data_IF_812663407798
#
_entry.id   IF_812663407798
#
_cell.length_a   1.000
_cell.length_b   1.000
_cell.length_c   1.000
_cell.angle_alpha   90.00
_cell.angle_beta   90.00
_cell.angle_gamma   90.00
#
_symmetry.space_group_name_H-M   'P 1'
#
loop_
_entity.id
_entity.type
_entity.pdbx_description
1 polymer ?
#
# COMPACT_ATOMS: atom_id res chain seq x y z
N UNK A 1 -22.75 -81.46 9.06
CA UNK A 1 -23.68 -80.33 10.03
C UNK A 1 -22.38 -79.00 10.07
N UNK A 2 -22.12 -78.28 9.44
CA UNK A 2 -21.39 -76.68 9.47
C UNK A 2 -22.22 -75.36 9.47
N UNK A 3 -22.63 -75.03 10.00
CA UNK A 3 -23.45 -73.40 9.99
C UNK A 3 -22.47 -72.89 9.17
N UNK A 4 -22.79 -71.33 8.22
CA UNK A 4 -22.54 -70.87 7.54
C UNK A 4 -22.96 -69.34 8.73
N UNK A 5 -21.58 -68.63 8.53
CA UNK A 5 -21.59 -66.86 9.40
C UNK A 5 -21.72 -66.10 8.38
N UNK A 6 -23.10 -65.46 7.99
CA UNK A 6 -23.16 -64.89 7.42
C UNK A 6 -22.47 -63.31 7.88
N UNK A 7 -22.03 -62.82 7.29
CA UNK A 7 -21.22 -61.61 7.75
C UNK A 7 -22.06 -60.68 7.10
N UNK A 8 -22.66 -59.47 8.39
CA UNK A 8 -23.34 -58.37 8.09
C UNK A 8 -22.08 -57.18 7.61
N UNK A 9 -21.87 -56.35 6.68
CA UNK A 9 -21.30 -55.60 6.57
C UNK A 9 -21.62 -53.90 6.64
N UNK A 10 -22.37 -53.22 8.18
CA UNK A 10 -22.51 -52.11 8.19
C UNK A 10 -21.54 -51.07 7.31
N UNK A 11 -22.56 -50.46 6.90
CA UNK A 11 -21.87 -49.01 6.13
C UNK A 11 -21.72 -48.17 6.90
N UNK A 12 -21.21 -47.71 7.58
CA UNK A 12 -20.60 -46.30 8.53
C UNK A 12 -20.83 -45.33 7.52
N UNK A 13 -21.97 -43.88 7.27
CA UNK A 13 -21.84 -43.40 6.64
C UNK A 13 -21.68 -41.97 7.78
N UNK A 14 -20.48 -41.77 7.42
CA UNK A 14 -19.50 -39.81 8.07
C UNK A 14 -20.35 -39.40 7.80
N UNK A 15 -21.20 -38.53 8.44
CA UNK A 15 -21.46 -36.95 8.11
C UNK A 15 -20.74 -36.53 8.44
N UNK A 16 -19.51 -36.23 6.84
CA UNK A 16 -18.74 -34.59 7.72
C UNK A 16 -20.10 -33.48 7.95
N UNK A 17 -20.19 -33.32 8.97
CA UNK A 17 -20.81 -31.49 9.20
C UNK A 17 -19.36 -30.81 8.76
N UNK A 18 -19.49 -29.97 8.06
CA UNK A 18 -18.75 -29.22 7.43
C UNK A 18 -18.96 -27.83 8.48
N UNK A 19 -18.47 -27.66 9.57
CA UNK A 19 -18.69 -26.25 10.15
C UNK A 19 -18.02 -25.70 9.41
N UNK A 20 -18.99 -24.77 8.85
CA UNK A 20 -18.60 -23.17 7.93
C UNK A 20 -17.87 -22.30 9.22
N UNK A 21 -16.68 -22.38 9.22
CA UNK A 21 -16.47 -21.33 9.90
C UNK A 21 -16.96 -20.23 9.52
N UNK A 22 -17.76 -19.66 10.48
CA UNK A 22 -18.16 -17.99 9.99
C UNK A 22 -16.84 -17.58 10.94
N UNK A 23 -16.06 -16.36 9.73
CA UNK A 23 -14.96 -15.74 9.75
C UNK A 23 -15.92 -15.06 11.31
N UNK A 24 -15.40 -14.42 12.75
CA UNK A 24 -16.04 -13.45 13.28
C UNK A 24 -16.61 -12.41 12.64
N UNK A 25 -17.42 -11.80 13.00
CA UNK A 25 -17.53 -10.43 12.37
C UNK A 25 -17.32 -9.57 12.24
N UNK A 26 -16.35 -8.68 10.83
CA UNK A 26 -15.65 -8.07 10.93
C UNK A 26 -16.49 -6.61 10.86
N UNK A 27 -17.13 -6.54 12.11
CA UNK A 27 -17.74 -4.79 12.37
C UNK A 27 -16.80 -3.97 13.52
N UNK A 28 -17.89 -2.75 13.53
CA UNK A 28 -16.85 -1.49 13.88
C UNK A 28 -17.27 -1.98 15.35
N UNK A 29 -18.09 -2.68 15.82
CA UNK A 29 -18.83 -2.74 17.39
C UNK A 29 -17.72 -3.84 17.96
N UNK A 30 -16.92 -4.71 17.36
CA UNK A 30 -16.05 -5.83 17.87
C UNK A 30 -14.72 -4.78 18.67
N UNK A 31 -14.87 -3.40 17.47
CA UNK A 31 -13.80 -2.53 17.78
C UNK A 31 -13.95 -2.30 19.14
N UNK A 32 -15.14 -1.77 18.91
CA UNK A 32 -15.33 -0.66 20.29
C UNK A 32 -15.71 -1.61 22.02
N UNK A 33 -16.12 -2.22 21.22
CA UNK A 33 -16.35 -3.68 22.83
C UNK A 33 -14.91 -3.94 23.31
N UNK A 34 -14.18 -4.26 22.52
CA UNK A 34 -12.95 -4.69 22.85
C UNK A 34 -12.04 -3.14 23.48
N UNK A 35 -12.10 -2.58 22.64
CA UNK A 35 -11.57 -1.55 23.37
C UNK A 35 -12.22 -0.06 25.29
N UNK A 36 -13.41 -0.67 25.06
CA UNK A 36 -14.63 -0.22 26.44
C UNK A 36 -13.70 -1.12 27.59
N UNK A 37 -13.68 -2.45 27.05
CA UNK A 37 -13.24 -3.64 27.54
C UNK A 37 -11.72 -3.36 28.23
N UNK A 38 -11.00 -2.14 27.66
CA UNK A 38 -9.63 -2.30 28.26
C UNK A 38 -8.54 -3.30 27.36
N UNK A 39 -8.85 -4.00 26.36
CA UNK A 39 -8.25 -4.30 25.14
C UNK A 39 -6.97 -4.02 25.28
N UNK A 40 -6.14 -4.64 24.82
CA UNK A 40 -4.98 -4.15 23.71
C UNK A 40 -5.45 -4.21 22.35
N UNK A 41 -5.57 -3.14 21.96
CA UNK A 41 -5.45 -2.94 20.54
C UNK A 41 -4.25 -2.16 19.32
N UNK A 42 -4.31 -2.62 18.15
CA UNK A 42 -3.61 -2.37 17.53
C UNK A 42 -4.15 -1.52 16.35
N UNK A 43 -4.28 -0.33 16.00
CA UNK A 43 -4.18 0.65 15.02
C UNK A 43 -3.60 0.93 13.75
N UNK A 44 -3.91 0.54 12.67
CA UNK A 44 -2.39 1.14 11.30
C UNK A 44 -3.10 1.85 10.56
N UNK A 45 -2.51 3.14 10.30
CA UNK A 45 -2.22 3.67 9.30
C UNK A 45 -1.50 3.84 7.75
N UNK A 46 -2.35 2.82 6.91
CA UNK A 46 -1.44 2.50 5.75
C UNK A 46 -2.15 3.72 4.37
N UNK A 47 -0.89 4.55 4.19
CA UNK A 47 -0.70 5.28 3.17
C UNK A 47 0.22 6.16 2.27
N UNK A 48 0.47 7.40 1.81
CA UNK A 48 1.21 7.94 1.43
C UNK A 48 1.59 8.97 2.27
N UNK A 49 1.99 10.18 1.45
CA UNK A 49 2.79 11.17 2.42
C UNK A 49 2.36 12.08 3.78
N UNK A 50 0.60 12.36 3.04
CA UNK A 50 -0.60 13.05 3.46
C UNK A 50 -0.95 11.80 5.03
N UNK A 51 -0.54 10.36 5.20
CA UNK A 51 -1.00 9.44 5.82
C UNK A 51 0.07 9.74 6.95
N UNK A 52 1.37 10.20 6.36
CA UNK A 52 2.74 10.23 7.54
C UNK A 52 2.59 11.37 8.28
N UNK A 53 2.17 12.36 7.41
CA UNK A 53 1.66 14.43 7.66
C UNK A 53 2.76 14.76 7.12
N UNK A 54 3.14 15.19 6.03
CA UNK A 54 3.95 16.21 5.62
C UNK A 54 3.49 16.86 5.98
N UNK A 55 4.57 18.31 6.02
CA UNK A 55 4.04 19.42 5.93
C UNK A 55 3.26 19.96 7.51
N UNK A 56 3.02 18.88 8.19
CA UNK A 56 2.45 19.25 9.79
C UNK A 56 3.81 19.74 10.69
N UNK A 57 3.53 20.33 11.56
CA UNK A 57 4.42 21.27 12.13
C UNK A 57 5.37 19.86 12.93
N UNK A 58 4.21 19.12 13.43
CA UNK A 58 4.83 17.84 14.09
C UNK A 58 4.39 16.96 13.85
N UNK A 59 4.54 16.06 13.01
CA UNK A 59 4.10 14.43 12.23
C UNK A 59 3.35 13.82 13.30
N UNK A 60 3.98 13.60 14.40
CA UNK A 60 3.56 13.22 15.68
C UNK A 60 2.26 13.29 16.45
N UNK A 61 1.85 15.19 16.43
CA UNK A 61 0.96 15.68 16.86
C UNK A 61 0.04 15.85 16.30
N UNK A 62 0.66 16.55 15.01
CA UNK A 62 -0.64 17.15 14.33
C UNK A 62 -0.85 16.98 12.99
N UNK A 63 -0.09 15.40 12.46
CA UNK A 63 -1.02 14.63 11.13
C UNK A 63 -2.49 14.33 11.55
N UNK A 64 -3.00 13.97 10.12
CA UNK A 64 -4.19 13.56 10.99
C UNK A 64 -4.71 12.29 11.49
N UNK A 65 -3.22 11.24 11.15
CA UNK A 65 -3.08 10.19 11.78
C UNK A 65 -2.68 10.16 13.63
N UNK A 66 -1.94 11.08 13.99
CA UNK A 66 -1.90 11.58 15.18
C UNK A 66 -2.86 12.06 15.74
N UNK A 67 -3.68 12.81 15.34
CA UNK A 67 -5.06 13.26 15.88
C UNK A 67 -6.05 11.93 15.56
N UNK A 68 -6.10 11.62 15.29
CA UNK A 68 -6.92 10.29 15.12
C UNK A 68 -6.26 9.48 16.34
N UNK A 69 -5.31 8.78 16.49
CA UNK A 69 -4.81 8.08 18.03
C UNK A 69 -4.88 9.08 19.01
N UNK A 70 -4.82 10.33 19.17
CA UNK A 70 -5.26 11.32 20.37
C UNK A 70 -7.10 10.71 20.63
N UNK A 71 -7.71 11.17 19.12
CA UNK A 71 -8.86 11.13 19.50
C UNK A 71 -9.59 9.50 20.01
N UNK A 72 -8.81 8.52 19.64
CA UNK A 72 -9.07 6.83 20.00
C UNK A 72 -8.70 6.75 21.76
N UNK A 73 -7.49 7.50 22.16
CA UNK A 73 -7.12 7.30 23.56
C UNK A 73 -7.87 8.40 24.55
N UNK A 74 -8.73 9.45 24.01
CA UNK A 74 -9.63 10.07 25.03
C UNK A 74 -10.87 9.74 24.58
N UNK A 75 -11.46 8.85 23.90
CA UNK A 75 -12.63 7.83 24.05
C UNK A 75 -12.51 6.59 24.55
N UNK A 76 -11.29 6.11 24.57
CA UNK A 76 -11.59 4.95 24.98
C UNK A 76 -10.14 4.80 26.36
N UNK A 77 -10.45 5.50 27.33
CA UNK A 77 -8.81 5.82 28.11
C UNK A 77 -8.96 4.48 28.80
N UNK A 78 -9.82 3.40 29.24
CA UNK A 78 -8.85 1.84 29.25
C UNK A 78 -8.13 1.60 28.82
N UNK A 79 -8.48 1.27 27.19
CA UNK A 79 -7.88 0.61 26.26
C UNK A 79 -6.38 1.15 26.43
N UNK A 80 -5.56 -0.20 26.08
CA UNK A 80 -4.20 -0.10 25.59
C UNK A 80 -3.71 -0.12 23.70
N UNK A 81 -3.85 0.71 23.03
CA UNK A 81 -3.68 1.15 22.24
C UNK A 81 -1.82 0.94 21.44
N UNK A 82 -1.72 0.37 20.39
CA UNK A 82 -0.99 0.13 19.37
C UNK A 82 -1.21 0.84 18.51
N UNK A 83 -0.44 2.19 18.02
CA UNK A 83 -0.57 2.83 16.93
C UNK A 83 0.90 2.39 15.69
N UNK A 84 0.63 2.15 14.36
CA UNK A 84 1.43 1.75 13.49
C UNK A 84 1.56 2.68 12.46
N UNK A 85 2.08 3.44 12.12
CA UNK A 85 2.55 4.06 10.60
C UNK A 85 3.15 3.22 9.45
N UNK A 86 2.48 3.06 8.79
CA UNK A 86 2.25 2.28 7.43
C UNK A 86 2.84 2.89 6.21
N UNK A 87 2.80 4.51 6.57
CA UNK A 87 2.75 5.44 5.30
C UNK A 87 4.45 5.51 5.01
N UNK A 88 4.43 5.29 3.68
CA UNK A 88 5.56 5.77 2.52
C UNK A 88 4.93 6.96 1.73
N UNK A 89 5.55 8.05 1.91
CA UNK A 89 5.58 9.34 1.23
C UNK A 89 5.80 8.99 -0.19
N UNK A 90 5.13 9.33 -0.99
CA UNK A 90 5.18 9.20 -2.76
C UNK A 90 4.92 7.91 -3.29
N UNK A 91 4.33 7.10 -2.75
CA UNK A 91 3.82 5.59 -2.83
C UNK A 91 2.44 5.41 -3.17
N UNK A 92 2.00 4.89 -4.10
CA UNK A 92 0.46 4.68 -4.35
C UNK A 92 0.23 3.43 -3.56
N UNK A 93 -0.56 2.56 -3.98
CA UNK A 93 -1.51 1.06 -3.79
C UNK A 93 -1.09 -0.05 -4.41
N UNK A 94 -0.40 0.22 -5.74
CA UNK A 94 0.76 -0.45 -6.40
C UNK A 94 1.90 -1.00 -4.89
N UNK A 95 2.64 -0.32 -4.95
CA UNK A 95 3.84 -0.56 -3.77
C UNK A 95 2.93 -1.17 -2.33
N UNK A 96 2.46 -0.89 -2.05
CA UNK A 96 1.71 -1.22 -0.95
C UNK A 96 1.15 -2.20 -1.04
N UNK A 97 0.71 -3.23 -2.17
CA UNK A 97 0.04 -4.64 -2.05
C UNK A 97 1.47 -5.21 -2.16
N UNK A 98 2.90 -4.91 -2.18
CA UNK A 98 4.13 -5.80 -2.41
C UNK A 98 3.92 -5.63 -0.75
N UNK A 99 4.02 -4.63 0.17
CA UNK A 99 4.52 -4.30 1.63
C UNK A 99 3.65 -4.56 2.27
N UNK A 100 2.28 -5.22 2.09
CA UNK A 100 1.27 -5.35 2.79
C UNK A 100 1.38 -6.39 4.08
N UNK A 101 1.67 -7.78 3.71
CA UNK A 101 1.74 -8.83 4.53
C UNK A 101 3.12 -8.05 5.91
N UNK A 102 4.25 -7.34 5.34
CA UNK A 102 5.44 -7.31 6.81
C UNK A 102 4.82 -5.83 7.33
N UNK A 103 4.24 -5.04 6.54
CA UNK A 103 4.21 -3.53 7.16
C UNK A 103 2.87 -3.96 8.27
N UNK A 104 1.64 -4.46 7.59
CA UNK A 104 0.57 -3.99 8.03
C UNK A 104 0.22 -5.48 8.63
N UNK A 105 -0.10 -6.39 7.90
CA UNK A 105 -0.66 -7.87 8.27
C UNK A 105 0.57 -8.70 9.40
N UNK A 106 1.11 -8.66 9.31
CA UNK A 106 2.04 -9.35 10.41
C UNK A 106 2.05 -8.58 11.80
N UNK A 107 1.34 -7.28 12.17
CA UNK A 107 1.35 -6.66 13.20
C UNK A 107 -0.03 -7.00 13.95
N UNK A 108 -0.96 -7.69 12.84
CA UNK A 108 -2.43 -8.25 13.44
C UNK A 108 -3.34 -6.89 13.86
N UNK A 109 -3.07 -6.10 12.55
CA UNK A 109 -4.40 -4.85 13.49
C UNK A 109 -5.96 -5.15 13.46
N UNK A 110 -6.38 -4.53 14.64
CA UNK A 110 -7.63 -4.89 15.08
C UNK A 110 -8.23 -3.55 13.97
N UNK A 111 -7.86 -2.76 13.65
CA UNK A 111 -8.86 -1.29 12.80
C UNK A 111 -7.20 -0.67 11.82
N UNK A 112 -7.75 -0.70 10.91
CA UNK A 112 -6.42 0.24 9.34
C UNK A 112 -7.64 1.90 9.45
N UNK A 113 -7.31 2.49 9.03
CA UNK A 113 -6.90 3.81 8.40
C UNK A 113 -6.52 3.49 6.59
N UNK A 114 -7.15 3.65 5.34
CA UNK A 114 -6.28 3.37 4.29
C UNK A 114 -6.31 4.83 3.31
N UNK A 115 -5.41 5.34 2.96
CA UNK A 115 -5.52 6.33 1.84
C UNK A 115 -4.48 6.52 0.82
N UNK A 116 -4.58 6.27 -0.42
CA UNK A 116 -4.01 6.59 -1.08
C UNK A 116 -4.21 6.89 -2.57
N UNK A 117 -5.06 8.08 -2.38
CA UNK A 117 -5.88 8.51 -3.11
C UNK A 117 -5.11 10.04 -4.04
N UNK A 118 -3.90 10.48 -3.78
CA UNK A 118 -3.23 11.58 -4.15
C UNK A 118 -2.33 10.89 -4.82
N UNK A 119 -1.32 9.59 -3.93
CA UNK A 119 -0.60 9.03 -4.92
C UNK A 119 -0.55 7.73 -5.93
N UNK A 120 -2.03 7.61 -6.01
CA UNK A 120 -3.09 6.76 -7.16
C UNK A 120 -3.63 7.79 -8.16
N UNK A 121 -2.90 9.02 -8.12
CA UNK A 121 -3.39 10.16 -9.15
C UNK A 121 -4.83 9.92 -9.25
N UNK A 122 -5.43 10.83 -8.39
CA UNK A 122 -7.12 11.30 -8.57
C UNK A 122 -7.87 12.03 -9.79
N UNK A 123 -6.76 12.59 -10.46
CA UNK A 123 -7.10 13.83 -12.09
C UNK A 123 -6.96 12.83 -13.05
N UNK A 124 -6.07 12.10 -13.77
CA UNK A 124 -6.77 10.87 -14.63
C UNK A 124 -7.50 10.32 -14.46
N UNK A 125 -7.69 9.65 -16.00
CA UNK A 125 -8.72 7.82 -15.55
C UNK A 125 -7.70 7.29 -14.72
N UNK A 126 -7.91 6.25 -13.91
CA UNK A 126 -7.07 5.60 -13.34
C UNK A 126 -6.73 4.60 -14.38
N UNK A 127 -5.55 3.68 -14.43
CA UNK A 127 -4.97 2.41 -15.00
C UNK A 127 -5.88 1.56 -14.17
N UNK A 128 -6.29 0.19 -15.28
CA UNK A 128 -6.88 -0.96 -14.40
C UNK A 128 -6.23 -1.85 -13.73
N UNK A 129 -4.99 -1.72 -13.60
CA UNK A 129 -3.46 -2.30 -12.71
C UNK A 129 -3.60 -1.69 -11.23
N UNK A 130 -4.15 -0.26 -11.22
CA UNK A 130 -3.84 1.06 -9.80
C UNK A 130 -5.74 0.46 -9.82
N UNK A 131 -6.40 0.41 -10.06
CA UNK A 131 -7.28 0.19 -9.38
C UNK A 131 -7.55 -1.92 -8.85
N UNK A 132 -7.14 -2.57 -9.62
CA UNK A 132 -6.92 -4.14 -8.80
C UNK A 132 -6.10 -4.08 -7.78
N UNK A 133 -4.73 -3.25 -7.87
CA UNK A 133 -4.05 -2.64 -6.74
C UNK A 133 -4.91 -2.49 -5.52
N UNK A 134 -5.41 -1.15 -5.34
CA UNK A 134 -6.30 -0.75 -4.58
C UNK A 134 -7.46 -1.88 -3.68
N UNK A 135 -7.97 -2.41 -4.64
CA UNK A 135 -9.22 -3.53 -4.64
C UNK A 135 -8.86 -4.32 -3.87
N UNK A 136 -7.55 -4.55 -3.89
CA UNK A 136 -6.82 -6.35 -3.09
C UNK A 136 -6.08 -5.54 -2.00
N UNK A 137 -6.07 -4.47 -2.05
CA UNK A 137 -5.43 -4.38 -0.08
C UNK A 137 -6.45 -3.73 0.18
N UNK A 138 -8.21 -3.90 0.49
CA UNK A 138 -9.22 -3.61 0.90
C UNK A 138 -9.56 -5.43 1.10
N UNK A 139 -9.66 -5.57 0.13
CA UNK A 139 -10.34 -7.46 0.02
C UNK A 139 -8.82 -7.90 0.75
N UNK A 140 -8.03 -7.75 0.99
CA UNK A 140 -6.70 -8.38 1.69
C UNK A 140 -6.53 -8.21 3.41
N UNK A 141 -6.84 -7.09 3.59
CA UNK A 141 -7.37 -6.75 4.72
C UNK A 141 -8.83 -6.94 5.21
N UNK A 142 -9.91 -7.36 4.66
CA UNK A 142 -11.10 -7.49 5.24
C UNK A 142 -10.72 -8.73 5.17
N UNK A 143 -10.46 -9.84 4.66
CA UNK A 143 -10.06 -11.32 4.51
C UNK A 143 -8.77 -11.56 5.88
N UNK A 144 -8.68 -10.18 6.27
CA UNK A 144 -7.52 -10.66 7.09
C UNK A 144 -8.54 -10.67 8.87
N UNK A 145 -9.62 -10.21 8.50
CA UNK A 145 -10.60 -9.72 9.99
C UNK A 145 -10.20 -8.61 10.35
N UNK A 146 -9.96 -7.35 9.47
CA UNK A 146 -9.47 -5.59 9.55
C UNK A 146 -10.29 -5.05 9.58
N UNK A 147 -11.24 -4.65 10.10
CA UNK A 147 -12.56 -3.56 9.61
C UNK A 147 -11.44 -2.35 9.30
N UNK A 148 -11.73 -1.72 8.14
CA UNK A 148 -11.48 -0.64 7.43
C UNK A 148 -12.23 0.80 7.10
N UNK A 149 -11.41 1.90 8.02
CA UNK A 149 -11.87 3.12 7.14
C UNK A 149 -11.12 3.45 5.54
N UNK A 150 -11.99 3.52 5.16
CA UNK A 150 -11.36 4.11 3.97
C UNK A 150 -11.24 5.84 3.85
N UNK A 151 -9.94 6.36 3.46
CA UNK A 151 -10.17 7.63 3.48
C UNK A 151 -9.78 8.79 2.20
N UNK A 152 -10.56 9.01 1.80
CA UNK A 152 -10.01 10.38 0.50
C UNK A 152 -9.66 11.28 0.53
N UNK A 153 -8.22 11.65 0.65
CA UNK A 153 -7.89 13.19 1.08
C UNK A 153 -7.37 13.86 -0.17
N UNK A 154 -8.02 15.21 0.20
CA UNK A 154 -7.82 16.79 -1.27
C UNK A 154 -6.44 16.88 -1.27
N UNK A 155 -5.87 17.87 -1.81
CA UNK A 155 -5.10 18.27 -2.56
C UNK A 155 -5.49 19.98 -2.65
N UNK A 156 -4.52 21.38 -1.97
CA UNK A 156 -5.42 22.56 -2.87
C UNK A 156 -6.22 23.08 -3.89
N UNK A 157 -5.54 22.26 -4.71
CA UNK A 157 -5.84 22.72 -5.96
C UNK A 157 -7.56 22.13 -6.27
N UNK A 158 -7.92 21.37 -5.81
CA UNK A 158 -9.56 19.87 -5.44
C UNK A 158 -10.23 21.29 -4.70
N UNK A 159 -9.93 22.74 -3.92
CA UNK A 159 -10.73 23.76 -3.51
C UNK A 159 -10.31 24.96 -4.10
N UNK A 160 -9.76 25.31 -5.03
CA UNK A 160 -9.84 26.60 -5.46
C UNK A 160 -10.95 26.51 -6.72
N UNK A 161 -11.13 27.91 -7.00
CA UNK A 161 -12.50 28.05 -8.18
C UNK A 161 -12.33 26.91 -9.11
N UNK A 162 -12.81 26.41 -10.01
CA UNK A 162 -12.70 25.70 -11.04
C UNK A 162 -11.96 24.31 -10.80
N UNK A 163 -11.98 23.19 -9.82
CA UNK A 163 -11.31 22.32 -9.26
C UNK A 163 -11.14 21.09 -10.63
N UNK A 164 -9.79 20.39 -10.70
CA UNK A 164 -10.23 19.26 -11.68
C UNK A 164 -11.16 18.41 -11.19
N UNK A 165 -11.67 17.60 -11.96
CA UNK A 165 -12.50 16.69 -11.72
C UNK A 165 -11.04 15.31 -11.48
N UNK A 166 -12.09 14.64 -10.49
CA UNK A 166 -11.27 13.30 -9.88
C UNK A 166 -12.02 12.26 -10.12
N UNK A 167 -11.43 11.32 -11.41
CA UNK A 167 -12.25 10.22 -12.00
C UNK A 167 -12.23 8.90 -10.80
N UNK A 168 -11.00 9.28 -10.37
CA UNK A 168 -11.03 7.85 -8.95
C UNK A 168 -11.71 7.65 -8.01
N UNK A 169 -12.23 9.11 -7.48
CA UNK A 169 -12.44 8.87 -6.30
C UNK A 169 -14.26 8.03 -6.38
N UNK A 170 -14.99 8.56 -7.00
CA UNK A 170 -15.91 7.34 -7.33
C UNK A 170 -15.79 6.51 -7.57
N UNK A 171 -14.54 5.39 -8.25
CA UNK A 171 -14.19 4.52 -8.08
C UNK A 171 -13.89 3.60 -7.04
N UNK A 172 -12.92 4.39 -6.27
CA UNK A 172 -12.47 4.01 -4.62
C UNK A 172 -13.64 4.05 -3.73
N UNK A 173 -14.80 5.04 -4.04
CA UNK A 173 -16.05 4.82 -3.19
C UNK A 173 -17.05 3.35 -3.77
N UNK A 174 -16.64 2.92 -5.08
CA UNK A 174 -17.67 2.11 -5.45
C UNK A 174 -16.68 0.67 -4.67
N UNK A 175 -15.65 1.05 -4.48
CA UNK A 175 -14.82 -0.65 -3.79
C UNK A 175 -15.29 0.12 -2.23
N UNK A 176 -15.14 0.64 -2.25
CA UNK A 176 -15.83 0.82 -0.38
C UNK A 176 -17.10 0.27 -0.02
N UNK A 177 -18.17 0.77 -1.20
CA UNK A 177 -19.64 0.35 -1.32
C UNK A 177 -19.68 -1.07 -1.24
N UNK A 178 -19.15 -1.73 -2.27
CA UNK A 178 -19.28 -3.35 -2.50
C UNK A 178 -18.09 -3.71 -0.98
N UNK A 179 -17.39 -3.59 -0.26
CA UNK A 179 -16.86 -4.04 0.87
C UNK A 179 -17.26 -3.91 2.28
N UNK A 180 -18.57 -2.41 1.98
CA UNK A 180 -18.82 -2.25 2.79
C UNK A 180 -18.15 -1.10 4.04
N UNK A 181 -16.90 -0.74 3.35
CA UNK A 181 -16.21 0.23 4.38
C UNK A 181 -17.07 1.86 4.53
N UNK A 182 -16.67 1.95 6.01
CA UNK A 182 -17.16 3.82 5.74
C UNK A 182 -16.02 4.27 5.04
N UNK A 183 -16.70 5.57 4.92
CA UNK A 183 -15.71 6.37 4.03
C UNK A 183 -15.50 7.79 4.24
N UNK A 184 -14.54 8.29 4.87
CA UNK A 184 -13.98 9.63 5.14
C UNK A 184 -13.81 10.45 4.36
N UNK A 185 -14.85 11.24 3.94
CA UNK A 185 -14.47 11.99 2.55
C UNK A 185 -13.92 13.60 2.84
N UNK A 186 -12.47 13.54 2.98
CA UNK A 186 -12.46 14.72 3.33
C UNK A 186 -12.31 16.09 2.27
N UNK A 187 -12.12 15.38 0.86
CA UNK A 187 -12.57 16.42 0.08
C UNK A 187 -14.13 16.93 -0.03
N UNK A 188 -14.98 16.35 0.05
CA UNK A 188 -16.33 16.94 -0.02
C UNK A 188 -16.53 17.82 1.53
N UNK A 189 -15.75 17.25 2.62
CA UNK A 189 -15.44 18.20 3.79
C UNK A 189 -14.84 19.85 3.83
N UNK A 190 -13.63 19.48 3.16
CA UNK A 190 -12.93 20.67 2.88
C UNK A 190 -13.46 21.82 2.00
N UNK A 191 -13.66 21.18 0.81
CA UNK A 191 -14.63 21.79 -0.24
C UNK A 191 -16.38 22.54 0.37
N UNK A 192 -17.03 21.92 1.46
CA UNK A 192 -17.50 22.87 1.90
C UNK A 192 -17.53 23.60 2.82
N UNK A 193 -16.51 23.60 3.77
CA UNK A 193 -15.59 24.58 4.75
C UNK A 193 -15.29 25.89 4.09
N UNK A 194 -14.32 25.64 2.52
CA UNK A 194 -14.24 27.00 1.93
C UNK A 194 -15.33 27.70 1.24
N UNK A 195 -16.19 26.62 0.79
CA UNK A 195 -17.61 27.87 0.08
C UNK A 195 -18.30 28.15 1.38
N UNK A 196 -18.09 27.52 2.63
CA UNK A 196 -18.88 28.40 3.47
C UNK A 196 -18.64 29.92 4.48
N UNK A 197 -16.82 29.78 3.57
CA UNK A 197 -15.78 30.87 4.07
C UNK A 197 -15.62 30.50 5.55
N UNK A 198 -16.00 29.18 5.89
CA UNK A 198 -14.91 28.91 7.28
C UNK A 198 -13.47 28.55 7.22
N UNK A 199 -12.35 28.13 6.39
CA UNK A 199 -11.30 28.14 6.06
C UNK A 199 -11.41 28.68 4.78
N UNK A 200 -10.02 29.40 3.87
CA UNK A 200 -8.85 29.59 3.07
C UNK A 200 -8.50 28.79 2.60
N UNK A 201 -8.20 28.35 1.04
CA UNK A 201 -6.83 27.35 0.88
C UNK A 201 -5.98 27.45 1.21
N UNK A 202 -5.66 28.93 1.40
CA UNK A 202 -4.20 29.29 1.69
C UNK A 202 -3.81 29.45 3.55
N UNK A 203 -4.75 29.05 3.98
CA UNK A 203 -4.88 29.05 5.32
C UNK A 203 -4.53 27.17 5.90
N UNK A 204 -5.46 26.46 4.88
CA UNK A 204 -5.44 24.79 5.14
C UNK A 204 -3.62 24.71 4.40
N UNK A 205 -3.55 25.32 3.29
CA UNK A 205 -2.20 25.10 2.49
C UNK A 205 -1.17 25.99 2.51
N UNK A 206 -0.94 26.25 4.09
CA UNK A 206 0.27 27.68 3.93
C UNK A 206 1.64 27.21 3.90
N UNK A 207 2.19 26.76 3.38
CA UNK A 207 3.68 26.56 2.54
C UNK A 207 2.93 26.98 0.83
N UNK A 208 3.48 27.68 0.75
CA UNK A 208 2.61 28.23 -1.16
C UNK A 208 2.97 27.79 -2.08
N UNK A 209 4.75 26.81 -2.06
CA UNK A 209 5.24 25.76 -2.60
C UNK A 209 4.48 24.72 -2.45
N UNK A 210 3.94 24.06 -1.78
CA UNK A 210 3.33 22.39 -1.48
C UNK A 210 2.05 22.79 -1.81
N UNK A 211 1.82 22.68 -2.83
CA UNK A 211 -0.23 22.47 -2.86
C UNK A 211 -0.70 20.81 -2.69
N UNK A 212 0.35 20.19 -2.17
CA UNK A 212 -0.17 18.64 -2.13
C UNK A 212 -0.47 18.52 -0.49
N UNK A 213 0.42 19.30 0.42
CA UNK A 213 0.35 18.41 1.78
C UNK A 213 -0.35 19.89 2.68
N UNK A 214 -1.05 20.12 3.25
CA UNK A 214 -1.89 20.66 4.08
C UNK A 214 -0.69 21.05 5.05
N UNK A 215 -0.80 21.74 6.10
CA UNK A 215 -0.66 22.48 7.48
C UNK A 215 -1.10 21.95 8.26
N UNK A 216 -1.23 22.65 9.54
CA UNK A 216 -2.08 21.41 11.04
C UNK A 216 -3.45 22.27 10.60
N UNK A 217 -4.02 23.22 9.99
CA UNK A 217 -5.35 23.20 9.71
C UNK A 217 -6.27 22.46 8.67
N UNK A 218 -5.19 22.32 7.66
CA UNK A 218 -5.73 21.17 6.84
C UNK A 218 -6.26 20.04 7.96
N UNK A 219 -4.80 19.73 8.30
CA UNK A 219 -4.55 17.83 9.00
C UNK A 219 -5.99 18.07 9.78
N UNK A 220 -6.05 19.23 10.34
CA UNK A 220 -7.38 19.16 11.40
C UNK A 220 -8.74 18.72 10.66
N UNK A 221 -8.98 19.29 9.69
CA UNK A 221 -10.12 19.04 8.78
C UNK A 221 -10.19 17.55 8.32
N UNK A 222 -9.12 17.27 7.93
CA UNK A 222 -8.95 15.51 7.32
C UNK A 222 -9.08 14.39 8.56
N UNK A 223 -8.78 14.90 9.86
CA UNK A 223 -8.86 14.20 11.38
C UNK A 223 -10.57 13.84 11.48
N UNK A 224 -11.22 15.41 11.16
CA UNK A 224 -12.62 15.38 11.11
C UNK A 224 -13.27 14.72 10.73
N UNK A 225 -13.25 14.23 8.89
CA UNK A 225 -13.20 13.28 8.14
C UNK A 225 -13.57 11.83 8.64
N UNK A 226 -12.17 11.40 8.74
CA UNK A 226 -11.42 10.47 9.41
C UNK A 226 -12.46 9.94 10.53
N UNK A 227 -12.44 11.08 11.44
CA UNK A 227 -13.18 10.48 12.68
C UNK A 227 -14.58 10.44 12.92
N UNK A 228 -15.34 11.35 11.96
CA UNK A 228 -16.73 11.21 11.83
C UNK A 228 -17.48 10.11 11.22
N UNK A 229 -16.58 9.57 9.97
CA UNK A 229 -16.61 8.42 9.49
C UNK A 229 -16.50 6.92 10.60
N UNK A 230 -15.89 6.83 11.20
CA UNK A 230 -15.09 6.24 12.44
C UNK A 230 -16.49 6.13 13.23
N UNK A 231 -17.02 7.18 14.07
CA UNK A 231 -18.27 7.25 14.80
C UNK A 231 -19.45 6.44 14.32
N UNK A 232 -19.36 7.02 12.98
CA UNK A 232 -20.25 6.80 12.58
C UNK A 232 -21.12 5.51 12.01
N UNK A 233 -19.53 4.58 11.83
CA UNK A 233 -19.42 3.18 12.14
C UNK A 233 -19.52 2.34 12.78
N UNK A 234 -19.36 2.80 14.13
CA UNK A 234 -19.05 1.97 15.34
C UNK A 234 -20.56 2.16 16.22
N UNK A 235 -21.51 3.69 15.51
CA UNK A 235 -22.86 4.08 16.05
C UNK A 235 -23.65 3.27 15.37
N UNK A 236 -23.50 2.55 14.12
CA UNK A 236 -24.22 1.87 13.09
C UNK A 236 -23.62 0.26 12.90
N UNK A 237 -22.88 0.14 13.80
CA UNK A 237 -22.60 -1.08 14.12
C UNK A 237 -21.87 -1.87 12.67
N UNK A 238 -21.30 -0.97 11.85
CA UNK A 238 -20.89 -1.23 10.33
C UNK A 238 -20.23 -2.08 9.96
N UNK A 239 -20.68 -3.48 9.02
CA UNK A 239 -19.53 -4.38 8.94
C UNK A 239 -19.04 -4.42 7.61
N UNK A 240 -17.97 -4.57 7.63
CA UNK A 240 -17.04 -4.91 6.29
C UNK A 240 -17.13 -6.38 6.11
N UNK A 241 -17.24 -6.48 4.41
CA UNK A 241 -17.53 -7.77 3.90
C UNK A 241 -16.92 -8.22 2.60
N UNK A 242 -16.81 -9.35 2.76
CA UNK A 242 -15.67 -10.09 1.50
C UNK A 242 -16.96 -10.24 0.31
N UNK A 243 -16.97 -9.48 -0.49
CA UNK A 243 -17.75 -9.94 -2.22
C UNK A 243 -17.20 -11.09 -2.75
N UNK A 244 -18.48 -11.81 -3.60
CA UNK A 244 -17.99 -13.15 -3.79
C UNK A 244 -16.84 -13.17 -5.10
N UNK A 245 -17.37 -11.92 -5.90
CA UNK A 245 -16.08 -11.62 -6.78
C UNK A 245 -15.50 -10.08 -6.67
N UNK A 246 -14.38 -9.86 -7.15
CA UNK A 246 -13.75 -8.57 -7.27
C UNK A 246 -14.67 -7.67 -8.05
N UNK A 247 -14.47 -6.39 -8.20
CA UNK A 247 -15.08 -5.70 -9.24
C UNK A 247 -13.46 -5.39 -10.23
N UNK A 248 -13.00 -5.36 -10.02
CA UNK A 248 -10.98 -5.08 -10.84
C UNK A 248 -10.82 -6.60 -10.47
N UNK A 249 -9.37 -6.55 -11.56
CA UNK A 249 -8.41 -7.55 -12.10
C UNK A 249 -8.02 -7.91 -10.26
N UNK A 250 -7.77 -9.67 -10.23
CA UNK A 250 -7.16 -10.26 -8.95
C UNK A 250 -6.03 -10.07 -9.01
N UNK A 251 -5.05 -9.36 -9.86
CA UNK A 251 -3.83 -9.44 -9.98
C UNK A 251 -2.79 -9.48 -8.72
N UNK A 252 -3.03 -8.10 -7.66
CA UNK A 252 -2.29 -8.14 -6.96
C UNK A 252 -2.84 -9.09 -5.63
N UNK A 253 -3.94 -9.80 -5.91
CA UNK A 253 -4.28 -11.21 -5.02
C UNK A 253 -2.97 -11.58 -4.69
N UNK A 254 -2.39 -12.08 -5.54
CA UNK A 254 -0.74 -12.60 -5.82
C UNK A 254 0.78 -12.08 -6.67
N UNK A 255 1.33 -11.74 -4.90
CA UNK A 255 2.40 -10.91 -5.07
C UNK A 255 3.88 -11.47 -4.67
N UNK A 256 4.85 -10.91 -5.27
CA UNK A 256 6.19 -11.45 -4.98
C UNK A 256 7.26 -10.09 -5.01
N UNK A 257 7.45 -9.85 -3.61
CA UNK A 257 8.91 -8.77 -3.65
C UNK A 257 9.63 -9.48 -3.65
N UNK A 258 10.57 -9.93 -4.70
CA UNK A 258 11.55 -10.69 -4.94
C UNK A 258 12.71 -9.93 -4.32
N UNK A 259 13.70 -10.01 -3.03
CA UNK A 259 14.84 -9.04 -2.70
C UNK A 259 15.96 -9.71 -3.49
N UNK A 260 16.60 -8.82 -4.01
CA UNK A 260 17.40 -9.63 -4.97
C UNK A 260 18.75 -9.35 -4.13
N UNK A 261 18.62 -8.69 -2.76
CA UNK A 261 20.01 -9.38 -1.75
C UNK A 261 19.67 -10.68 -1.34
N UNK A 262 18.52 -11.58 -1.55
CA UNK A 262 18.75 -12.77 -1.50
C UNK A 262 19.67 -13.98 -2.58
N UNK A 263 19.85 -13.11 -3.48
CA UNK A 263 20.60 -14.00 -4.52
C UNK A 263 22.14 -14.04 -4.29
N UNK A 264 22.83 -15.47 -4.25
CA UNK A 264 23.96 -16.01 -3.79
C UNK A 264 24.94 -15.63 -4.44
N UNK A 265 24.94 -15.26 -5.73
CA UNK A 265 25.92 -14.92 -7.06
C UNK A 265 25.01 -13.42 -7.48
N UNK A 266 25.40 -12.88 -7.33
CA UNK A 266 25.18 -11.57 -8.13
C UNK A 266 26.19 -11.42 -8.94
N UNK A 267 25.60 -10.84 -10.28
CA UNK A 267 26.45 -10.85 -11.68
C UNK A 267 27.69 -10.02 -11.50
N UNK A 268 28.81 -9.82 -12.57
CA UNK A 268 30.09 -9.18 -12.31
C UNK A 268 29.36 -7.41 -12.03
N UNK A 269 30.08 -6.91 -11.07
CA UNK A 269 29.41 -5.35 -11.34
C UNK A 269 28.53 -4.85 -10.10
N UNK A 270 28.17 -5.85 -9.42
CA UNK A 270 26.76 -6.34 -8.50
C UNK A 270 27.35 -6.40 -7.25
N UNK A 271 26.85 -5.63 -6.14
CA UNK A 271 27.67 -6.24 -4.74
C UNK A 271 26.60 -5.60 -3.63
N UNK A 272 26.39 -6.64 -2.89
CA UNK A 272 25.23 -6.00 -1.32
C UNK A 272 25.19 -4.47 -0.99
N UNK A 273 24.57 -4.30 -0.38
CA UNK A 273 24.74 -2.84 0.19
C UNK A 273 23.35 -2.42 1.13
N UNK A 274 23.68 -1.38 1.60
CA UNK A 274 22.63 -1.20 2.77
C UNK A 274 21.80 -0.12 2.44
N UNK A 275 20.54 0.49 2.28
CA UNK A 275 19.82 1.61 2.32
C UNK A 275 20.68 2.86 2.85
N UNK A 276 20.41 4.11 2.76
CA UNK A 276 21.18 5.14 3.74
C UNK A 276 20.23 5.62 4.31
N UNK A 277 20.14 5.55 5.44
CA UNK A 277 19.73 6.14 6.41
C UNK A 277 19.73 7.90 6.69
N UNK A 278 18.37 8.71 6.36
CA UNK A 278 18.24 9.52 6.88
C UNK A 278 17.64 9.89 7.59
N UNK A 279 17.83 10.43 9.15
CA UNK A 279 17.14 10.65 10.65
C UNK A 279 15.94 12.35 10.46
N UNK A 280 16.55 12.75 9.27
CA UNK A 280 15.71 14.02 9.15
C UNK A 280 14.70 13.79 8.37
N UNK A 281 14.32 13.27 7.10
CA UNK A 281 13.85 13.60 6.26
C UNK A 281 12.50 12.20 6.17
N UNK A 282 11.63 11.62 7.21
CA UNK A 282 10.70 10.72 7.26
C UNK A 282 10.08 10.13 6.10
N UNK A 283 9.59 10.23 5.34
CA UNK A 283 9.62 10.02 4.18
C UNK A 283 10.42 9.28 3.21
N UNK A 284 11.61 9.81 3.36
CA UNK A 284 12.81 9.61 2.75
C UNK A 284 13.73 8.67 3.45
N UNK A 285 13.45 8.20 4.63
CA UNK A 285 14.20 7.13 4.84
C UNK A 285 13.88 6.10 4.46
N UNK A 286 14.23 5.59 3.77
CA UNK A 286 15.00 4.19 2.98
C UNK A 286 14.89 3.01 3.63
N UNK A 287 16.01 3.20 4.96
CA UNK A 287 16.03 2.24 5.57
C UNK A 287 14.86 1.64 6.37
N UNK A 288 13.88 2.57 6.58
CA UNK A 288 12.52 2.18 7.43
C UNK A 288 11.86 0.87 6.62
N UNK A 289 11.96 1.28 5.24
CA UNK A 289 10.82 -0.06 4.01
C UNK A 289 11.99 -1.02 3.64
N UNK A 290 13.17 -0.42 4.00
CA UNK A 290 14.37 -1.18 3.13
C UNK A 290 15.08 -1.94 4.52
N UNK A 291 15.81 -3.53 4.20
CA UNK A 291 16.84 -4.05 5.02
C UNK A 291 18.17 -3.66 4.61
N UNK A 292 17.80 -4.39 2.76
CA UNK A 292 19.45 -4.67 2.28
C UNK A 292 19.04 -4.00 0.44
N UNK A 293 20.17 -4.54 -0.05
CA UNK A 293 19.30 -3.88 -1.37
C UNK A 293 20.85 -4.14 -2.43
N UNK A 294 21.16 -4.50 -3.06
CA UNK A 294 22.21 -4.61 -4.43
C UNK A 294 22.37 -3.20 -5.27
N UNK A 295 23.47 -2.85 -5.34
CA UNK A 295 24.13 -1.70 -5.52
C UNK A 295 24.93 -2.16 -7.54
N UNK A 296 24.62 -1.47 -8.38
CA UNK A 296 25.47 -1.89 -10.00
C UNK A 296 26.70 -0.50 -10.36
N UNK A 297 27.41 -0.54 -10.27
CA UNK A 297 28.18 0.32 -11.23
C UNK A 297 28.20 0.50 -12.39
N UNK A 298 28.86 1.00 -12.87
CA UNK A 298 29.24 2.02 -14.63
C UNK A 298 29.54 0.77 -15.69
N UNK A 299 30.34 0.00 -14.98
CA UNK A 299 30.63 -1.43 -15.69
C UNK A 299 29.76 -2.99 -15.48
N UNK A 300 28.87 -2.60 -14.79
CA UNK A 300 28.51 -3.63 -14.06
C UNK A 300 27.31 -4.61 -14.92
N UNK A 301 27.42 -6.20 -15.16
CA UNK A 301 26.81 -7.01 -16.13
C UNK A 301 25.19 -6.80 -15.82
N UNK A 302 24.10 -7.30 -16.78
CA UNK A 302 23.17 -7.31 -16.96
C UNK A 302 22.74 -8.20 -16.11
N UNK A 303 21.29 -7.61 -14.61
CA UNK A 303 20.64 -8.69 -14.05
C UNK A 303 19.73 -9.32 -14.80
N UNK A 304 20.06 -10.48 -15.13
CA UNK A 304 18.67 -11.18 -15.86
C UNK A 304 17.49 -11.84 -14.91
N UNK A 305 16.30 -11.52 -15.28
CA UNK A 305 15.53 -12.24 -14.27
C UNK A 305 14.27 -13.29 -14.97
N UNK A 306 14.26 -14.34 -14.78
CA UNK A 306 13.15 -14.52 -15.19
C UNK A 306 11.62 -14.54 -14.13
N UNK A 307 10.37 -13.87 -15.04
CA UNK A 307 9.49 -13.64 -14.21
C UNK A 307 8.15 -13.82 -14.89
N UNK A 308 7.13 -14.41 -13.95
CA UNK A 308 5.75 -15.15 -14.22
C UNK A 308 4.88 -14.13 -13.61
N UNK A 309 4.33 -13.33 -13.80
CA UNK A 309 3.71 -12.23 -13.81
C UNK A 309 2.86 -11.31 -14.56
N UNK A 310 1.86 -10.78 -14.02
CA UNK A 310 1.13 -9.95 -14.90
C UNK A 310 2.02 -8.38 -15.01
N UNK A 311 2.28 -8.01 -13.90
CA UNK A 311 2.68 -6.31 -13.23
C UNK A 311 4.11 -6.74 -12.58
N UNK A 312 4.75 -5.64 -13.10
CA UNK A 312 6.40 -6.01 -12.86
C UNK A 312 6.79 -4.45 -12.62
N UNK A 313 7.22 -4.48 -11.01
CA UNK A 313 7.44 -3.04 -10.80
C UNK A 313 8.99 -3.51 -9.74
N UNK A 314 9.70 -2.37 -10.45
CA UNK A 314 11.79 -1.96 -9.59
C UNK A 314 11.32 -1.39 -8.09
N UNK A 315 11.23 -1.72 -7.18
CA UNK A 315 11.60 -0.80 -5.65
C UNK A 315 12.90 -0.79 -5.56
N UNK A 316 13.25 0.53 -5.15
CA UNK A 316 14.76 0.91 -4.21
C UNK A 316 15.03 1.98 -4.08
N UNK A 317 16.58 2.43 -3.94
CA UNK A 317 16.77 3.81 -3.89
C UNK A 317 17.36 4.33 -4.92
N UNK A 318 17.42 6.05 -4.73
CA UNK A 318 17.85 6.96 -5.64
C UNK A 318 19.03 7.71 -4.55
N UNK A 319 19.94 8.61 -5.45
CA UNK A 319 21.07 9.41 -4.33
C UNK A 319 21.61 9.60 -5.70
N UNK A 320 22.08 10.73 -4.89
CA UNK A 320 22.84 12.19 -5.99
C UNK A 320 23.65 11.44 -6.67
N UNK A 321 24.40 10.42 -6.73
CA UNK A 321 24.87 9.42 -7.18
C UNK A 321 24.28 8.47 -8.31
N UNK A 322 22.79 8.23 -7.91
CA UNK A 322 22.37 7.98 -8.98
C UNK A 322 21.86 8.47 -10.57
N UNK A 323 22.40 7.20 -11.47
CA UNK A 323 22.26 8.03 -12.75
C UNK A 323 20.77 6.87 -13.37
N UNK A 324 20.69 6.96 -14.60
CA UNK A 324 20.17 6.30 -15.35
C UNK A 324 20.15 4.60 -15.20
N UNK A 325 19.50 3.70 -16.08
CA UNK A 325 19.82 2.46 -16.39
C UNK A 325 18.09 2.31 -17.22
N UNK A 326 18.40 0.50 -17.98
CA UNK A 326 17.65 0.41 -18.62
C UNK A 326 16.87 -0.97 -18.40
N UNK A 327 15.58 -0.91 -19.10
CA UNK A 327 15.04 -2.04 -18.57
C UNK A 327 14.40 -3.32 -19.68
N UNK A 328 14.87 -4.24 -19.85
CA UNK A 328 14.05 -4.98 -21.73
C UNK A 328 13.27 -6.09 -20.95
N UNK A 329 12.20 -6.52 -21.42
CA UNK A 329 11.45 -7.63 -21.43
C UNK A 329 11.09 -8.27 -22.66
N UNK A 330 11.37 -9.63 -22.38
CA UNK A 330 11.51 -10.64 -23.43
C UNK A 330 12.26 -10.27 -25.17
N UNK A 331 13.50 -9.41 -24.77
CA UNK A 331 14.22 -9.23 -26.17
C UNK A 331 13.70 -7.98 -26.54
N UNK A 332 12.90 -7.26 -26.52
CA UNK A 332 12.33 -6.05 -26.73
C UNK A 332 13.02 -4.41 -26.94
N UNK A 333 12.45 -3.75 -27.20
CA UNK A 333 13.21 -2.50 -27.61
C UNK A 333 13.12 -1.86 -25.62
N UNK A 334 14.47 -1.70 -25.15
CA UNK A 334 14.73 -1.16 -23.72
C UNK A 334 14.29 0.30 -23.67
N UNK A 335 13.51 -0.02 -22.19
CA UNK A 335 13.02 0.94 -21.67
C UNK A 335 13.85 1.90 -20.74
N UNK A 336 14.12 3.33 -20.57
CA UNK A 336 14.89 3.68 -20.03
C UNK A 336 14.50 4.36 -18.85
N UNK A 337 14.72 4.26 -17.74
CA UNK A 337 14.12 5.01 -16.41
C UNK A 337 15.36 5.42 -15.96
N UNK A 338 15.19 6.49 -15.46
CA UNK A 338 15.82 7.74 -14.16
C UNK A 338 16.22 7.55 -12.86
N UNK A 339 16.74 6.99 -12.65
CA UNK A 339 17.15 6.97 -11.07
C UNK A 339 17.92 8.18 -10.51
N UNK A 340 17.85 9.33 -10.78
CA UNK A 340 18.91 10.64 -10.78
C UNK A 340 17.58 11.13 -9.26
N UNK A 341 19.13 11.61 -8.76
CA UNK A 341 17.91 12.45 -7.43
C UNK A 341 18.75 13.36 -6.71
N UNK A 342 17.97 14.78 -6.82
CA UNK A 342 18.74 15.96 -6.46
C UNK A 342 19.11 16.14 -4.98
N UNK A 343 18.03 15.50 -4.56
CA UNK A 343 17.80 15.31 -2.44
C UNK A 343 18.21 14.80 -1.90
N UNK A 344 19.78 13.98 -2.60
CA UNK A 344 19.80 13.43 -1.23
C UNK A 344 20.09 11.48 -0.94
N UNK A 345 18.73 10.65 -0.70
CA UNK A 345 18.18 9.75 -1.14
C UNK A 345 16.49 10.18 -1.29
N UNK A 346 16.63 8.78 -1.83
CA UNK A 346 14.57 8.96 -2.31
C UNK A 346 13.97 7.45 -2.81
N UNK A 347 13.36 7.21 -2.49
CA UNK A 347 12.72 5.92 -3.04
C UNK A 347 12.63 5.36 -4.47
N UNK A 348 13.08 4.97 -4.64
CA UNK A 348 13.13 4.49 -6.79
C UNK A 348 11.97 3.45 -6.42
N UNK A 349 11.26 3.76 -6.98
CA UNK A 349 9.89 3.01 -8.04
C UNK A 349 9.78 3.05 -8.96
N UNK A 350 9.47 2.23 -9.78
CA UNK A 350 9.34 1.84 -11.12
C UNK A 350 8.74 1.05 -11.57
N UNK A 351 7.15 1.45 -12.25
CA UNK A 351 6.63 -0.05 -12.88
C UNK A 351 7.21 0.31 -14.04
N UNK A 352 7.73 -1.30 -14.39
CA UNK A 352 8.64 -1.89 -15.72
C UNK A 352 7.56 -2.54 -17.08
N UNK A 353 6.38 -3.13 -16.16
CA UNK A 353 5.70 -3.89 -17.39
C UNK A 353 4.30 -3.72 -16.87
N UNK A 354 3.06 -3.98 -17.04
CA UNK A 354 1.57 -3.94 -16.91
C UNK A 354 0.97 -4.80 -18.23
N UNK A 355 0.40 -5.79 -17.56
CA UNK A 355 -0.64 -6.62 -17.96
C UNK A 355 0.06 -7.62 -19.35
N UNK A 356 1.54 -7.78 -18.80
CA UNK A 356 1.85 -9.30 -18.96
C UNK A 356 0.90 -10.52 -19.25
N UNK A 357 0.87 -11.33 -19.97
CA UNK A 357 0.87 -12.92 -19.69
C UNK A 357 1.22 -13.51 -19.05
N UNK A 358 0.83 -13.81 -17.56
CA UNK A 358 1.20 -14.83 -16.37
C UNK A 358 1.00 -16.00 -16.56
N UNK A 359 0.67 -16.39 -17.82
CA UNK A 359 0.77 -17.92 -18.20
C UNK A 359 1.92 -18.57 -18.59
N UNK A 360 3.13 -17.67 -18.67
CA UNK A 360 4.61 -17.51 -19.50
C UNK A 360 5.33 -17.44 -18.67
N UNK A 361 6.51 -17.49 -18.88
CA UNK A 361 7.72 -16.91 -18.15
C UNK A 361 8.56 -15.94 -19.21
N UNK A 362 8.47 -14.68 -18.54
CA UNK A 362 9.31 -13.58 -19.16
C UNK A 362 10.65 -13.38 -19.08
N UNK A 363 11.43 -12.96 -19.57
CA UNK A 363 12.81 -12.68 -19.32
C UNK A 363 13.13 -11.43 -19.16
N UNK A 364 13.66 -10.89 -18.08
CA UNK A 364 13.97 -9.29 -17.67
C UNK A 364 15.22 -8.99 -17.21
N UNK A 365 16.15 -7.93 -18.19
CA UNK A 365 17.16 -8.04 -18.40
C UNK A 365 17.31 -6.05 -18.06
N UNK A 366 18.13 -5.85 -16.92
CA UNK A 366 18.31 -4.84 -16.25
C UNK A 366 19.30 -4.58 -16.82
N UNK A 367 19.67 -3.64 -17.18
CA UNK A 367 21.21 -3.19 -17.86
C UNK A 367 21.59 -1.96 -17.14
N UNK A 368 22.60 -1.67 -16.51
CA UNK A 368 23.27 -0.59 -16.00
C UNK A 368 23.48 0.36 -17.30
N UNK A 369 23.24 1.34 -17.55
CA UNK A 369 23.26 2.68 -18.11
C UNK A 369 24.27 4.14 -17.72
N UNK A 370 25.52 3.48 -16.83
CA UNK A 370 25.57 4.37 -15.89
C UNK A 370 26.96 5.20 -16.14
N UNK A 371 27.26 6.48 -15.91
CA UNK A 371 28.33 7.03 -15.65
C UNK A 371 29.48 6.32 -14.82
N UNK A 372 30.70 6.55 -15.27
CA UNK A 372 31.90 6.64 -14.09
C UNK A 372 31.63 7.43 -12.71
N UNK A 373 31.45 6.81 -11.84
CA UNK A 373 30.97 7.26 -10.42
C UNK A 373 29.22 7.32 -10.07
N UNK A 374 28.89 6.86 -11.25
CA UNK A 374 27.52 6.86 -10.72
C UNK A 374 27.35 5.12 -10.59
N UNK A 375 25.66 5.01 -9.74
CA UNK A 375 25.54 3.57 -8.93
C UNK A 375 24.11 3.66 -9.27
N UNK A 376 23.60 2.35 -9.72
CA UNK A 376 21.85 1.84 -9.37
C UNK A 376 22.06 1.17 -8.01
N UNK A 377 20.69 1.51 -7.58
CA UNK A 377 20.82 0.71 -5.93
C UNK A 377 18.78 0.62 -6.21
N UNK A 378 18.82 -1.18 -6.04
CA UNK A 378 17.67 -1.54 -6.00
C UNK A 378 17.40 -2.61 -5.00
N UNK A 379 16.28 -2.91 -4.34
CA UNK A 379 15.91 -3.60 -3.25
C UNK A 379 15.51 -4.59 -3.67
N UNK A 380 14.37 -4.84 -4.73
CA UNK A 380 13.88 -5.58 -4.67
C UNK A 380 12.89 -5.46 -6.39
N UNK A 381 12.69 -6.75 -6.96
CA UNK A 381 11.90 -6.91 -8.30
C UNK A 381 10.76 -7.05 -7.62
N UNK A 382 9.73 -6.68 -7.80
CA UNK A 382 8.13 -6.60 -7.35
C UNK A 382 7.10 -7.15 -8.71
N UNK A 383 6.85 -8.47 -8.04
CA UNK A 383 5.93 -9.28 -9.17
C UNK A 383 4.11 -9.57 -8.82
N UNK A 384 3.47 -9.56 -9.76
CA UNK A 384 2.27 -9.33 -9.32
C UNK A 384 1.17 -9.91 -10.65
N UNK A 385 0.01 -10.78 -9.53
CA UNK A 385 -0.38 -11.82 -11.18
C UNK A 385 0.58 -13.60 -10.99
N UNK A 386 -0.99 -14.10 -10.72
CA UNK A 386 -0.66 -15.35 -10.66
C UNK A 386 0.79 -16.02 -11.73
N UNK A 387 1.38 -17.03 -11.61
CA UNK A 387 1.62 -17.46 -9.88
C UNK A 387 2.90 -16.21 -9.46
N UNK A 388 2.79 -15.39 -9.98
CA UNK A 388 4.10 -14.30 -9.11
C UNK A 388 5.28 -15.23 -8.88
N UNK A 389 5.94 -15.27 -10.20
CA UNK A 389 7.49 -15.75 -9.33
C UNK A 389 7.98 -14.92 -10.51
N UNK A 390 9.93 -15.34 -9.38
CA UNK A 390 10.93 -14.64 -10.08
C UNK A 390 12.09 -15.43 -9.41
N UNK A 391 13.12 -15.63 -10.38
CA UNK A 391 13.96 -16.17 -10.29
C UNK A 391 15.24 -15.41 -11.17
N UNK A 392 16.63 -16.14 -11.11
CA UNK A 392 17.76 -15.83 -11.92
C UNK A 392 17.69 -16.37 -13.23
N UNK A 393 17.76 -15.54 -14.03
CA UNK A 393 17.95 -16.12 -15.87
C UNK A 393 19.58 -17.03 -15.92
N UNK A 394 19.55 -17.67 -16.86
CA UNK A 394 20.97 -18.52 -16.72
C UNK A 394 21.68 -17.02 -17.34
N UNK A 395 23.03 -16.92 -16.82
CA UNK A 395 24.33 -15.77 -17.66
C UNK A 395 24.19 -16.77 -18.76
N UNK A 396 24.82 -15.40 -20.13
CA UNK A 396 24.72 -16.08 -21.31
C UNK A 396 26.10 -16.35 -21.67
#
# INVERSE_FOLDING_TARGET
>A
MTPSYQTLTALLFSIMISSAHTSPALDFSTFDQKARNGESLCVIFLGGSLTWGAQSTNPMETSYRALVEKKLIATYPGAHFRFWDAAIGGTGSQLASFRLERDVLAKKPDLAFLDFTINDDPYPEPSPSRLASYESLVRRLVQAGIPVVQVILPAKKDVLPNPPERPLDPKHKAIAATYGLPVADAVALVKQRVAKGEATPDQLWDLPEDVTHPGDAGYALYVEAAWSAFEHAVSAKSQCRIPEKMIHAETYMTVNRFRLASIPHLPEGWAPGKPHRNAVAFDFVCSKWMEDLVIAGANAAPLRLKVQASDIMIFGEMTKKSGSFQVRVDGGEPKVISAKCADGNMRLVAMIAEGLDSSWEHEIDIISDLKPGEELRIESVCAAGAPATVSLGASK
#
